data_IF_121157668753
#
_entry.id   IF_121157668753
#
_cell.length_a   1.000
_cell.length_b   1.000
_cell.length_c   1.000
_cell.angle_alpha   90.00
_cell.angle_beta   90.00
_cell.angle_gamma   90.00
#
_symmetry.space_group_name_H-M   'P 1'
#
loop_
_entity.id
_entity.type
_entity.pdbx_description
1 polymer ?
#
# COMPACT_ATOMS: atom_id res chain seq x y z
N UNK A 1 5.34 -11.53 -8.86
CA UNK A 1 4.21 -10.12 -8.60
C UNK A 1 2.96 -9.73 -9.62
N UNK A 2 2.86 -10.02 -10.97
CA UNK A 2 1.81 -10.16 -11.68
C UNK A 2 0.72 -11.29 -11.25
N UNK A 3 1.00 -12.44 -11.00
CA UNK A 3 0.13 -14.17 -10.66
C UNK A 3 -0.75 -12.99 -9.22
N UNK A 4 0.41 -12.23 -8.20
CA UNK A 4 -0.29 -11.73 -6.60
C UNK A 4 -1.36 -10.44 -7.02
N UNK A 5 -1.02 -9.52 -8.28
CA UNK A 5 -1.79 -8.41 -8.35
C UNK A 5 -2.61 -8.57 -9.28
N UNK A 6 -3.04 -9.94 -10.01
CA UNK A 6 -3.78 -9.85 -11.06
C UNK A 6 -5.22 -10.55 -10.63
N UNK A 7 -5.34 -11.23 -9.26
CA UNK A 7 -6.56 -11.31 -9.09
C UNK A 7 -6.86 -10.37 -8.22
N UNK A 8 -6.16 -9.78 -7.56
CA UNK A 8 -6.53 -8.46 -6.78
C UNK A 8 -7.04 -7.81 -7.80
N UNK A 9 -6.75 -7.01 -8.68
CA UNK A 9 -7.15 -5.94 -9.64
C UNK A 9 -7.97 -6.68 -10.60
N UNK A 10 -8.89 -8.04 -10.62
CA UNK A 10 -10.31 -8.25 -10.87
C UNK A 10 -10.67 -7.92 -10.09
N UNK A 11 -11.14 -8.04 -8.62
CA UNK A 11 -11.68 -7.68 -7.93
C UNK A 11 -12.37 -6.25 -7.62
N UNK A 12 -11.69 -5.38 -8.40
CA UNK A 12 -11.91 -3.97 -8.26
C UNK A 12 -13.35 -3.62 -9.33
N UNK A 13 -14.08 -3.30 -8.39
CA UNK A 13 -15.28 -3.02 -8.98
C UNK A 13 -15.51 -1.63 -9.20
N UNK A 14 -15.05 -0.83 -10.23
CA UNK A 14 -15.54 0.34 -10.44
C UNK A 14 -17.01 0.65 -10.33
N UNK A 15 -18.05 -0.17 -10.57
CA UNK A 15 -19.40 0.17 -9.90
C UNK A 15 -19.60 0.03 -8.80
N UNK A 16 -19.00 -0.38 -7.84
CA UNK A 16 -19.42 -0.08 -6.51
C UNK A 16 -18.53 0.61 -5.87
N UNK A 17 -17.60 1.32 -6.65
CA UNK A 17 -17.33 2.83 -6.30
C UNK A 17 -18.84 4.08 -5.97
N UNK A 18 -20.32 3.69 -6.73
CA UNK A 18 -21.39 4.35 -6.37
C UNK A 18 -21.84 4.34 -4.52
N UNK A 19 -21.29 3.02 -4.08
CA UNK A 19 -21.35 2.86 -2.56
C UNK A 19 -20.84 3.51 -2.02
N UNK A 20 -19.48 3.93 -2.06
CA UNK A 20 -18.57 4.39 -0.85
C UNK A 20 -19.23 6.13 -0.21
N UNK A 21 -20.53 6.32 -1.07
CA UNK A 21 -20.76 7.31 -0.47
C UNK A 21 -22.08 6.98 0.77
N UNK A 22 -22.19 5.81 0.67
CA UNK A 22 -22.72 5.50 2.50
C UNK A 22 -21.44 5.60 3.65
N UNK A 23 -20.58 5.25 3.47
CA UNK A 23 -19.41 5.63 4.14
C UNK A 23 -18.37 6.60 4.01
N UNK A 24 -19.10 7.63 3.28
CA UNK A 24 -18.05 8.89 2.55
C UNK A 24 -17.22 9.40 3.65
N UNK A 25 -17.15 9.54 4.88
CA UNK A 25 -16.59 10.14 6.18
C UNK A 25 -15.56 9.53 6.25
N UNK A 26 -15.30 7.73 6.54
CA UNK A 26 -14.72 6.69 7.20
C UNK A 26 -14.08 6.47 5.54
N UNK A 27 -14.43 6.48 4.38
CA UNK A 27 -13.39 6.67 3.01
C UNK A 27 -12.94 8.06 3.30
N UNK A 28 -12.73 9.21 3.31
CA UNK A 28 -12.43 10.55 3.48
C UNK A 28 -11.72 10.58 4.53
N UNK A 29 -11.47 10.15 5.70
CA UNK A 29 -10.20 10.24 6.56
C UNK A 29 -9.22 9.04 5.64
N UNK A 30 -9.86 7.98 5.58
CA UNK A 30 -8.96 7.10 5.16
C UNK A 30 -8.00 7.36 3.33
N UNK A 31 -8.56 7.99 3.19
CA UNK A 31 -7.68 8.80 1.99
C UNK A 31 -6.91 9.97 2.42
N UNK A 32 -7.50 10.59 2.96
CA UNK A 32 -6.56 11.90 3.41
C UNK A 32 -4.81 10.77 4.58
N UNK A 33 -5.43 10.21 5.01
CA UNK A 33 -4.25 9.61 5.61
C UNK A 33 -3.39 9.20 4.79
N UNK A 34 -3.71 8.32 3.88
CA UNK A 34 -2.65 7.47 2.93
C UNK A 34 -2.37 8.61 1.95
N UNK A 35 -3.30 9.05 1.47
CA UNK A 35 -2.13 10.16 0.06
C UNK A 35 -1.78 11.50 1.06
N UNK A 36 -2.39 11.90 1.80
CA UNK A 36 -2.12 13.16 2.46
C UNK A 36 -1.06 13.34 3.75
N UNK A 37 -1.33 12.42 4.64
CA UNK A 37 -0.63 12.62 5.98
C UNK A 37 0.41 11.59 5.86
N UNK A 38 0.63 10.15 5.37
CA UNK A 38 0.89 8.98 5.52
C UNK A 38 2.81 9.27 4.71
N UNK A 39 2.56 9.31 2.92
CA UNK A 39 3.92 9.56 2.49
C UNK A 39 4.89 10.98 3.10
N UNK A 40 4.10 11.92 3.00
CA UNK A 40 4.11 13.45 3.88
C UNK A 40 5.15 13.23 5.02
N UNK A 41 4.61 12.70 6.00
CA UNK A 41 5.00 12.51 7.19
C UNK A 41 5.85 11.13 7.59
N UNK A 42 6.12 10.53 6.50
CA UNK A 42 7.59 9.94 6.19
C UNK A 42 8.16 10.56 5.61
N UNK A 43 8.63 10.93 4.56
CA UNK A 43 9.65 11.90 4.22
C UNK A 43 10.18 12.98 5.39
N UNK A 44 9.28 13.71 6.38
CA UNK A 44 9.37 14.06 7.61
C UNK A 44 10.55 13.14 7.90
N UNK A 45 10.05 11.94 8.90
CA UNK A 45 10.42 11.18 9.70
C UNK A 45 12.06 10.38 8.61
N UNK A 46 12.00 10.24 7.77
CA UNK A 46 13.29 9.79 6.94
C UNK A 46 13.99 11.13 7.15
N UNK A 47 14.05 11.92 7.14
CA UNK A 47 14.72 13.51 7.28
C UNK A 47 15.05 13.65 8.71
N UNK A 48 14.25 13.22 9.69
CA UNK A 48 14.43 14.04 11.02
C UNK A 48 15.49 12.38 11.31
N UNK A 49 14.57 11.21 11.27
CA UNK A 49 15.50 9.77 11.76
C UNK A 49 16.92 9.59 10.98
N UNK A 50 16.93 9.54 9.73
CA UNK A 50 17.79 8.73 8.81
C UNK A 50 19.37 10.20 8.77
N UNK A 51 18.61 11.42 8.46
CA UNK A 51 19.37 12.38 7.98
C UNK A 51 20.42 13.14 9.04
N UNK A 52 19.40 12.89 10.56
CA UNK A 52 19.88 14.26 12.01
C UNK A 52 19.80 12.95 13.02
N UNK A 53 19.32 12.10 13.59
CA UNK A 53 19.33 11.74 14.31
C UNK A 53 20.49 10.39 14.67
N UNK A 54 19.77 9.52 13.60
CA UNK A 54 20.33 8.46 13.31
C UNK A 54 21.53 8.26 12.27
N UNK A 55 21.52 9.04 11.81
CA UNK A 55 23.14 9.30 10.54
C UNK A 55 24.22 9.09 10.90
N UNK A 56 24.72 9.38 12.12
CA UNK A 56 26.05 8.87 12.77
C UNK A 56 26.18 7.55 12.82
N UNK A 57 24.93 6.63 12.74
CA UNK A 57 25.07 5.01 13.05
C UNK A 57 24.72 4.58 11.94
N UNK A 58 24.31 5.07 10.89
CA UNK A 58 24.38 4.62 9.15
C UNK A 58 25.28 5.25 8.27
N UNK A 59 25.61 4.31 6.94
CA UNK A 59 26.83 4.10 6.32
C UNK A 59 25.73 5.59 5.46
N UNK A 60 27.21 6.74 5.24
CA UNK A 60 26.82 7.98 4.45
C UNK A 60 26.11 7.77 3.49
N UNK A 61 27.09 6.75 2.42
CA UNK A 61 26.52 6.79 1.51
C UNK A 61 25.28 6.12 0.90
N UNK A 62 24.41 5.51 1.81
CA UNK A 62 23.29 4.93 1.47
C UNK A 62 22.04 5.68 2.30
N UNK A 63 22.48 6.66 3.26
CA UNK A 63 21.36 7.79 3.33
C UNK A 63 20.00 8.27 2.50
N UNK A 64 20.52 8.21 1.42
CA UNK A 64 19.13 8.96 0.23
C UNK A 64 18.65 7.69 -0.23
N UNK A 65 19.56 6.02 -0.39
CA UNK A 65 18.50 5.11 -0.78
C UNK A 65 17.84 4.59 0.61
N UNK A 66 18.09 4.69 1.75
CA UNK A 66 17.13 4.88 2.56
C UNK A 66 16.05 5.43 3.13
N UNK A 67 16.00 7.16 3.06
CA UNK A 67 14.67 7.31 2.44
C UNK A 67 14.40 7.35 1.47
N UNK A 68 14.51 7.44 -0.01
CA UNK A 68 13.53 6.70 -1.01
C UNK A 68 13.10 5.73 -0.66
N UNK A 69 13.59 4.50 -0.36
CA UNK A 69 12.88 3.33 0.13
C UNK A 69 11.90 3.45 1.41
N UNK A 70 12.23 4.25 2.07
CA UNK A 70 10.91 4.84 3.58
C UNK A 70 9.92 5.10 2.69
N UNK A 71 9.92 6.50 1.85
CA UNK A 71 9.47 7.17 1.23
C UNK A 71 8.39 6.11 0.12
N UNK A 72 9.05 5.47 -0.70
CA UNK A 72 8.49 4.15 -1.62
C UNK A 72 7.32 3.20 -1.19
N UNK A 73 7.87 2.86 0.30
CA UNK A 73 6.92 1.82 1.40
C UNK A 73 5.80 2.66 1.53
N UNK A 74 5.93 4.24 2.12
CA UNK A 74 4.94 4.16 2.47
C UNK A 74 3.90 5.20 1.57
N UNK A 75 4.34 5.84 0.63
CA UNK A 75 3.45 5.60 -0.37
C UNK A 75 2.71 4.83 -1.62
N UNK A 76 2.75 3.84 -0.94
CA UNK A 76 2.65 2.26 -1.20
C UNK A 76 0.94 1.75 -0.27
N UNK A 77 -0.27 1.86 -0.49
CA UNK A 77 -1.35 1.90 0.09
C UNK A 77 -1.31 0.50 0.08
N UNK A 78 -1.52 -0.57 1.31
CA UNK A 78 -1.50 -2.10 0.92
C UNK A 78 -3.37 -2.42 0.60
N UNK A 79 -3.47 -2.93 0.18
CA UNK A 79 -4.24 -4.10 -0.64
C UNK A 79 -5.09 -5.65 -0.20
N UNK A 80 -4.39 -6.88 -0.07
CA UNK A 80 -4.55 -7.55 0.24
C UNK A 80 -4.48 -7.94 1.97
N UNK A 81 -3.85 -7.37 2.83
CA UNK A 81 -3.74 -8.00 3.81
C UNK A 81 -4.71 -6.87 5.60
N UNK A 82 -5.14 -6.14 4.79
CA UNK A 82 -6.28 -4.73 5.09
C UNK A 82 -7.75 -6.01 4.92
N UNK A 83 -7.77 -6.94 4.28
CA UNK A 83 -8.91 -7.79 4.08
C UNK A 83 -8.99 -8.61 5.54
N UNK A 84 -7.46 -9.62 5.93
CA UNK A 84 -8.07 -10.56 7.02
C UNK A 84 -7.60 -9.12 8.39
N UNK A 85 -6.80 -7.92 8.75
CA UNK A 85 -7.35 -7.21 9.83
C UNK A 85 -8.68 -6.83 9.98
N UNK A 86 -8.93 -6.44 8.65
CA UNK A 86 -10.96 -6.31 8.88
C UNK A 86 -11.92 -7.05 9.27
N UNK A 87 -11.30 -8.60 9.19
CA UNK A 87 -12.07 -9.52 9.40
C UNK A 87 -11.91 -9.77 10.68
N UNK A 88 -10.35 -9.34 11.56
CA UNK A 88 -10.34 -9.47 12.86
C UNK A 88 -11.06 -8.68 13.45
N UNK A 89 -11.19 -7.53 13.54
CA UNK A 89 -11.86 -6.55 13.59
C UNK A 89 -13.66 -6.24 13.90
N UNK A 90 -13.79 -7.37 13.03
CA UNK A 90 -15.52 -7.10 12.56
C UNK A 90 -15.68 -5.88 11.90
N UNK A 91 -15.16 -5.73 10.60
CA UNK A 91 -14.85 -4.58 10.17
C UNK A 91 -16.65 -5.13 8.89
N UNK A 92 -16.54 -3.62 8.60
CA UNK A 92 -17.31 -3.83 7.46
C UNK A 92 -16.85 -4.42 6.20
N UNK A 93 -17.18 -5.53 5.51
CA UNK A 93 -16.43 -6.10 4.19
C UNK A 93 -16.69 -5.26 2.87
N UNK A 94 -17.94 -4.59 3.00
CA UNK A 94 -18.24 -2.99 2.03
C UNK A 94 -17.67 -2.52 1.88
N UNK A 95 -17.23 -1.65 3.19
CA UNK A 95 -16.23 -0.59 3.45
C UNK A 95 -15.22 -0.98 2.48
N UNK A 96 -14.59 -1.91 3.59
CA UNK A 96 -13.37 -2.91 3.58
C UNK A 96 -12.82 -2.69 1.92
N UNK A 97 -14.03 -3.55 0.97
CA UNK A 97 -13.49 -3.84 -0.24
C UNK A 97 -13.93 -2.12 -1.66
N UNK A 98 -14.58 -1.29 -1.12
CA UNK A 98 -14.78 -0.04 -1.44
C UNK A 98 -13.42 0.72 -1.50
N UNK A 99 -13.06 1.07 -0.14
CA UNK A 99 -11.81 1.38 0.33
C UNK A 99 -10.26 0.92 -0.39
N UNK A 100 -10.46 -0.32 -0.53
CA UNK A 100 -9.33 -1.02 -1.07
C UNK A 100 -9.03 -0.77 -3.10
N UNK A 101 -10.44 -0.85 -3.68
CA UNK A 101 -10.62 -0.48 -4.98
C UNK A 101 -10.32 0.84 -5.20
N UNK A 102 -10.37 1.85 -4.16
CA UNK A 102 -10.96 3.24 -4.17
C UNK A 102 -9.17 3.71 -4.30
N UNK A 103 -8.07 3.00 -3.44
CA UNK A 103 -7.10 3.53 -3.36
C UNK A 103 -6.57 2.93 -4.37
N UNK A 104 -6.74 1.47 -4.67
CA UNK A 104 -5.95 0.46 -5.77
C UNK A 104 -6.31 1.90 -7.52
N UNK A 105 -7.06 2.30 -7.36
CA UNK A 105 -7.53 3.17 -8.45
C UNK A 105 -6.65 4.40 -8.10
N UNK A 106 -6.72 5.28 -7.19
CA UNK A 106 -5.92 6.31 -7.29
C UNK A 106 -4.51 6.20 -7.40
N UNK A 107 -3.90 5.01 -6.88
CA UNK A 107 -2.52 4.75 -7.36
C UNK A 107 -1.95 4.25 -8.54
N UNK A 108 -2.83 4.30 -9.52
CA UNK A 108 -2.77 4.10 -10.67
C UNK A 108 -2.05 5.55 -11.52
N UNK A 109 -2.80 6.52 -10.53
CA UNK A 109 -2.04 7.82 -11.58
C UNK A 109 -1.37 8.92 -9.96
N UNK A 110 -1.65 8.67 -8.74
CA UNK A 110 -0.88 9.36 -7.88
C UNK A 110 0.13 9.10 -6.98
N UNK A 111 0.24 7.90 -7.14
CA UNK A 111 1.83 7.26 -6.73
C UNK A 111 2.90 7.60 -7.54
N UNK A 112 2.97 7.85 -8.64
CA UNK A 112 4.07 8.12 -9.41
C UNK A 112 4.59 9.24 -9.23
N UNK A 113 3.55 10.83 -9.44
CA UNK A 113 3.40 12.12 -9.13
C UNK A 113 4.16 12.36 -7.20
N UNK A 114 3.94 11.64 -6.19
CA UNK A 114 4.07 11.91 -4.93
C UNK A 114 5.19 11.61 -5.07
N UNK A 115 5.60 10.42 -5.62
CA UNK A 115 6.83 9.83 -4.79
C UNK A 115 8.13 10.64 -5.72
N UNK A 116 7.43 11.38 -6.89
CA UNK A 116 8.85 12.20 -7.47
C UNK A 116 8.69 13.66 -7.02
N UNK A 117 7.87 14.05 -6.52
CA UNK A 117 7.78 14.96 -5.35
C UNK A 117 8.62 14.86 -4.31
N UNK A 118 8.18 14.17 -3.48
CA UNK A 118 8.86 13.80 -2.59
C UNK A 118 10.69 13.76 -2.23
N UNK A 119 10.46 12.18 -3.29
CA UNK A 119 12.11 12.47 -3.83
C UNK A 119 12.72 14.08 -3.65
N UNK A 120 12.37 14.62 -4.80
CA UNK A 120 12.85 16.03 -5.31
C UNK A 120 12.93 16.98 -4.03
N UNK A 121 11.51 17.00 -3.20
CA UNK A 121 12.08 17.72 -2.15
C UNK A 121 13.40 17.46 -1.24
N UNK A 122 13.53 16.06 -1.17
CA UNK A 122 14.73 15.36 -0.66
C UNK A 122 15.78 15.47 -1.32
N UNK A 123 16.02 16.01 -2.52
CA UNK A 123 17.45 16.36 -3.33
C UNK A 123 17.58 14.91 -3.88
N UNK A 124 17.03 13.65 -3.62
CA UNK A 124 16.99 12.69 -4.15
C UNK A 124 16.87 12.75 -5.85
N UNK A 125 17.75 11.94 -6.49
CA UNK A 125 17.56 12.03 -8.39
C UNK A 125 16.02 11.02 -7.97
N UNK A 126 15.46 11.47 -9.01
CA UNK A 126 14.31 10.76 -9.29
C UNK A 126 15.17 9.86 -11.08
N UNK A 127 14.50 8.43 -10.76
CA UNK A 127 14.63 7.56 -11.58
C UNK A 127 13.55 7.47 -12.87
N UNK A 128 13.15 8.83 -13.34
CA UNK A 128 12.04 8.93 -14.33
C UNK A 128 12.14 7.45 -15.34
N UNK A 129 13.07 7.03 -15.85
CA UNK A 129 12.95 5.99 -16.82
C UNK A 129 12.41 4.55 -16.07
N UNK A 130 13.12 4.72 -14.75
CA UNK A 130 12.38 3.30 -14.03
C UNK A 130 11.30 3.58 -13.19
N UNK A 131 11.06 4.70 -12.90
CA UNK A 131 9.58 4.96 -12.25
C UNK A 131 8.23 4.53 -13.21
N UNK A 132 8.66 5.22 -14.45
CA UNK A 132 7.32 4.77 -15.04
C UNK A 132 7.21 3.73 -16.14
N UNK A 133 8.38 2.95 -16.24
CA UNK A 133 8.65 1.59 -16.66
C UNK A 133 7.97 0.74 -16.00
N UNK A 134 8.03 0.85 -14.71
CA UNK A 134 7.91 0.23 -13.33
C UNK A 134 6.68 0.46 -13.17
N UNK A 135 5.74 1.92 -13.36
CA UNK A 135 4.25 1.73 -13.06
C UNK A 135 3.59 0.93 -14.20
N UNK A 136 4.30 1.44 -15.51
CA UNK A 136 3.24 1.14 -17.05
C UNK A 136 3.29 -0.33 -16.61
N UNK A 137 4.42 -1.18 -16.28
CA UNK A 137 4.54 -2.84 -16.42
C UNK A 137 3.90 -3.35 -15.26
N UNK A 138 4.33 -3.05 -13.73
CA UNK A 138 3.54 -3.48 -12.59
C UNK A 138 2.13 -3.25 -12.35
N UNK A 139 1.53 -1.68 -12.74
CA UNK A 139 0.35 -1.20 -12.23
C UNK A 139 -0.35 -1.53 -13.21
N UNK A 140 -0.24 -0.33 -14.53
CA UNK A 140 -1.08 -0.06 -15.62
C UNK A 140 -1.44 -1.30 -16.79
N UNK A 141 -0.66 -2.30 -16.97
CA UNK A 141 -1.11 -3.06 -17.47
C UNK A 141 -1.56 -4.57 -17.23
N UNK A 142 -1.29 -4.99 -15.60
CA UNK A 142 -2.19 -5.54 -14.87
C UNK A 142 -3.29 -5.33 -14.83
N UNK A 143 -3.56 -3.75 -14.70
CA UNK A 143 -4.82 -3.10 -14.37
C UNK A 143 -5.77 -3.53 -15.77
N UNK A 144 -5.44 -3.29 -17.05
CA UNK A 144 -6.05 -3.25 -17.89
C UNK A 144 -6.68 -4.64 -18.41
N UNK A 145 -5.58 -5.52 -18.26
CA UNK A 145 -5.87 -6.93 -18.88
C UNK A 145 -6.92 -7.41 -17.79
N UNK A 146 -6.43 -7.14 -16.07
CA UNK A 146 -7.76 -7.72 -15.21
C UNK A 146 -9.38 -6.96 -15.50
N UNK A 147 -9.21 -5.89 -15.83
CA UNK A 147 -10.01 -5.13 -16.09
C UNK A 147 -11.30 -5.67 -17.54
N UNK A 148 -10.60 -6.01 -18.47
CA UNK A 148 -11.06 -6.65 -19.88
C UNK A 148 -11.61 -8.37 -19.40
N UNK A 149 -10.81 -8.37 -18.74
CA UNK A 149 -11.15 -10.51 -18.41
C UNK A 149 -12.26 -10.19 -17.54
N UNK A 150 -12.42 -9.57 -16.40
CA UNK A 150 -13.63 -8.90 -15.40
C UNK A 150 -14.56 -8.83 -16.36
N UNK A 151 -14.66 -8.03 -17.37
CA UNK A 151 -15.96 -7.57 -18.25
C UNK A 151 -15.90 -8.88 -18.99
N UNK A 152 -15.19 -9.36 -19.76
CA UNK A 152 -15.35 -10.50 -20.01
C UNK A 152 -16.37 -11.88 -19.38
N UNK A 153 -15.75 -11.95 -18.33
CA UNK A 153 -16.13 -12.90 -17.27
C UNK A 153 -17.52 -12.26 -17.01
N UNK A 154 -17.81 -11.27 -16.76
CA UNK A 154 -19.27 -10.91 -15.91
C UNK A 154 -20.42 -10.90 -17.21
N UNK A 155 -20.02 -10.76 -18.66
CA UNK A 155 -20.56 -11.29 -19.61
C UNK A 155 -21.46 -12.48 -19.75
N UNK A 156 -20.95 -13.12 -19.21
CA UNK A 156 -20.87 -14.78 -18.42
C UNK A 156 -21.38 -14.79 -17.60
N UNK A 157 -22.15 -14.01 -16.75
CA UNK A 157 -22.72 -13.86 -15.39
C UNK A 157 -22.17 -13.62 -14.22
N UNK A 158 -22.58 -12.89 -13.28
CA UNK A 158 -22.20 -12.56 -11.85
C UNK A 158 -21.47 -13.89 -10.78
N UNK A 159 -22.63 -15.20 -11.22
CA UNK A 159 -21.85 -16.27 -10.19
C UNK A 159 -20.73 -17.06 -11.49
N UNK A 160 -20.22 -17.14 -12.43
CA UNK A 160 -19.27 -17.05 -12.85
C UNK A 160 -17.86 -16.64 -12.70
N UNK A 161 -18.20 -14.45 -12.98
CA UNK A 161 -17.40 -14.53 -12.29
C UNK A 161 -16.90 -14.69 -11.30
N UNK A 162 -18.03 -14.36 -9.91
CA UNK A 162 -17.49 -15.23 -8.15
C UNK A 162 -16.62 -16.65 -8.30
N UNK A 163 -16.72 -17.19 -9.28
CA UNK A 163 -16.44 -18.97 -9.39
C UNK A 163 -15.00 -18.82 -10.02
N UNK A 164 -14.18 -17.77 -10.79
CA UNK A 164 -13.29 -18.33 -11.22
C UNK A 164 -12.15 -16.88 -10.54
N UNK A 165 -12.90 -16.13 -9.71
CA UNK A 165 -12.77 -14.99 -8.64
C UNK A 165 -11.77 -15.94 -7.34
N UNK A 166 -13.01 -17.17 -7.23
CA UNK A 166 -12.47 -17.64 -5.95
C UNK A 166 -11.11 -18.42 -6.42
N UNK A 167 -11.45 -19.33 -7.75
CA UNK A 167 -10.60 -20.18 -7.67
C UNK A 167 -8.64 -19.58 -7.87
N UNK A 168 -8.98 -17.99 -8.21
CA UNK A 168 -7.35 -17.45 -8.19
C UNK A 168 -7.61 -16.71 -7.52
N UNK A 169 -8.03 -16.62 -5.99
CA UNK A 169 -7.45 -16.47 -4.69
C UNK A 169 -6.24 -17.32 -4.42
N UNK A 170 -6.43 -18.65 -3.97
CA UNK A 170 -5.80 -19.44 -3.46
C UNK A 170 -3.85 -19.12 -4.46
N UNK A 171 -3.80 -19.05 -5.80
CA UNK A 171 -2.71 -18.52 -6.55
C UNK A 171 -2.05 -17.06 -5.97
N UNK A 172 -3.33 -15.98 -5.69
CA UNK A 172 -2.58 -15.23 -5.50
C UNK A 172 -1.74 -14.59 -4.10
N UNK A 173 -2.32 -15.96 -3.08
CA UNK A 173 -1.38 -16.03 -1.65
C UNK A 173 -0.28 -17.09 -2.22
N UNK A 174 -0.34 -18.09 -2.86
CA UNK A 174 0.39 -18.61 -3.19
C UNK A 174 1.69 -17.85 -3.21
N UNK A 175 1.27 -16.64 -4.44
CA UNK A 175 2.73 -16.10 -5.13
C UNK A 175 2.82 -15.19 -4.17
N UNK A 176 1.93 -14.87 -3.10
CA UNK A 176 2.85 -13.78 -2.45
C UNK A 176 3.59 -14.39 -1.35
N UNK A 177 3.26 -15.46 -0.71
CA UNK A 177 4.14 -16.08 -0.08
C UNK A 177 5.33 -16.51 -0.23
N UNK A 178 5.31 -17.30 -1.77
CA UNK A 178 6.29 -17.59 -2.74
C UNK A 178 7.54 -15.87 -2.58
N UNK A 179 7.06 -15.09 -3.01
CA UNK A 179 7.91 -13.50 -2.99
C UNK A 179 8.35 -13.25 -1.84
N UNK A 180 7.21 -13.76 -0.32
CA UNK A 180 8.24 -13.34 0.55
C UNK A 180 9.25 -14.26 0.93
N UNK A 181 9.33 -15.60 0.41
CA UNK A 181 10.43 -16.68 0.73
C UNK A 181 11.29 -16.02 0.34
N UNK A 182 11.28 -15.82 -1.43
CA UNK A 182 12.55 -15.65 -2.68
C UNK A 182 13.11 -14.08 -1.89
N UNK A 183 12.29 -13.05 -1.24
CA UNK A 183 12.83 -11.81 -0.59
C UNK A 183 13.94 -11.95 0.55
N UNK A 184 13.38 -12.99 1.21
CA UNK A 184 14.43 -13.11 2.61
C UNK A 184 15.63 -13.96 2.16
N UNK A 185 15.62 -15.24 1.06
CA UNK A 185 16.43 -15.93 0.45
C UNK A 185 17.14 -14.76 -0.44
N UNK A 186 16.65 -14.07 -1.01
CA UNK A 186 17.97 -13.05 -1.59
C UNK A 186 18.63 -11.72 -0.61
N UNK A 187 17.64 -11.73 0.20
CA UNK A 187 18.04 -10.66 1.23
C UNK A 187 19.09 -11.04 2.79
N UNK A 188 18.94 -12.38 2.87
CA UNK A 188 19.35 -13.13 4.13
C UNK A 188 21.15 -12.39 4.54
N UNK A 189 21.79 -12.46 3.80
CA UNK A 189 23.19 -11.88 3.72
C UNK A 189 22.70 -10.72 4.33
N UNK A 190 21.91 -9.78 3.88
CA UNK A 190 21.98 -8.42 4.25
C UNK A 190 21.45 -8.05 5.67
N UNK A 191 20.74 -9.20 6.03
CA UNK A 191 20.15 -9.28 7.21
C UNK A 191 21.03 -9.70 8.18
N UNK A 192 21.81 -10.76 7.66
CA UNK A 192 22.58 -10.93 8.82
C UNK A 192 23.95 -10.55 9.06
N UNK A 193 24.18 -9.67 7.96
CA UNK A 193 25.36 -8.17 8.23
C UNK A 193 24.80 -6.73 8.67
N UNK A 194 23.41 -6.40 8.87
CA UNK A 194 23.26 -5.03 9.01
C UNK A 194 22.19 -4.90 10.04
N UNK A 195 21.94 -6.10 11.45
CA UNK A 195 21.12 -6.12 12.00
C UNK A 195 20.65 -4.59 12.32
N UNK A 196 21.35 -3.86 12.82
CA UNK A 196 21.72 -2.47 13.62
C UNK A 196 20.79 -1.93 12.84
N UNK A 197 21.45 -1.59 11.36
CA UNK A 197 20.90 -0.75 10.75
C UNK A 197 19.07 -1.35 10.43
N UNK A 198 18.49 -2.11 10.09
CA UNK A 198 17.45 -2.55 10.10
C UNK A 198 16.52 -2.11 11.11
N UNK A 199 17.17 -2.18 12.73
CA UNK A 199 16.94 -2.08 13.52
C UNK A 199 16.33 -0.09 13.80
N UNK A 200 17.42 0.04 13.36
CA UNK A 200 17.60 1.58 13.23
C UNK A 200 16.46 2.16 12.40
N UNK A 201 15.97 1.55 10.85
CA UNK A 201 15.13 1.83 10.10
C UNK A 201 13.72 1.52 10.94
N UNK A 202 13.54 0.79 11.77
CA UNK A 202 12.31 -0.33 12.27
C UNK A 202 11.39 1.16 12.76
N UNK A 203 12.48 2.21 13.70
CA UNK A 203 12.12 2.93 14.81
C UNK A 203 11.17 4.13 13.40
N UNK A 204 11.60 4.99 12.58
CA UNK A 204 10.57 5.43 12.02
C UNK A 204 9.13 5.31 11.55
N UNK A 205 9.71 3.63 11.01
CA UNK A 205 8.53 3.07 10.31
C UNK A 205 6.93 2.88 11.40
N UNK A 206 7.80 2.14 13.29
CA UNK A 206 7.09 2.02 13.75
C UNK A 206 6.01 3.09 13.84
N UNK A 207 6.94 4.17 14.64
CA UNK A 207 6.11 5.52 14.63
C UNK A 207 5.02 5.59 14.01
N UNK A 208 5.07 5.72 12.59
CA UNK A 208 4.48 6.16 11.24
C UNK A 208 3.38 5.38 11.70
N UNK A 209 3.35 4.17 11.78
CA UNK A 209 2.44 3.02 11.20
C UNK A 209 1.31 3.28 12.72
N UNK A 210 2.40 3.58 14.09
CA UNK A 210 0.97 3.87 15.47
C UNK A 210 0.51 5.04 15.21
N UNK A 211 0.89 6.33 14.38
CA UNK A 211 1.15 7.67 14.17
C UNK A 211 -0.31 7.64 13.22
N UNK A 212 -0.09 6.94 11.91
CA UNK A 212 -0.98 6.76 11.58
C UNK A 212 -2.59 6.21 11.58
N UNK A 213 -2.17 4.97 12.48
CA UNK A 213 -3.42 4.03 13.02
C UNK A 213 -4.34 4.63 14.24
N UNK A 214 -3.49 5.35 14.70
CA UNK A 214 -4.16 6.40 16.06
C UNK A 214 -4.68 7.61 15.50
N UNK A 215 -4.26 8.73 14.39
CA UNK A 215 -4.55 9.68 14.18
C UNK A 215 -5.70 9.11 13.11
N UNK A 216 -6.24 8.05 11.77
CA UNK A 216 -6.78 7.53 11.42
C UNK A 216 -8.06 6.93 12.33
N UNK A 217 -8.17 6.73 13.24
CA UNK A 217 -8.76 5.53 14.46
C UNK A 217 -8.99 7.02 15.21
N UNK A 218 -8.58 8.55 15.56
CA UNK A 218 -8.88 9.40 15.94
C UNK A 218 -9.88 10.34 15.07
N UNK A 219 -9.36 10.27 13.91
CA UNK A 219 -10.24 11.35 13.21
C UNK A 219 -11.52 10.33 12.85
N UNK A 220 -11.57 9.51 12.42
CA UNK A 220 -12.67 8.55 12.58
C UNK A 220 -14.14 8.83 13.31
N UNK A 221 -13.37 8.24 14.96
CA UNK A 221 -14.13 8.91 16.02
C UNK A 221 -14.84 10.49 16.42
N UNK A 222 -13.36 11.25 15.99
CA UNK A 222 -14.20 12.87 15.69
C UNK A 222 -15.53 12.79 14.63
N UNK A 223 -15.49 12.43 13.62
CA UNK A 223 -16.55 12.26 12.37
C UNK A 223 -17.28 11.39 12.90
N UNK A 224 -17.91 10.93 13.68
CA UNK A 224 -18.67 10.20 14.46
C UNK A 224 -19.18 8.46 13.50
N UNK A 225 -17.98 8.09 13.07
CA UNK A 225 -17.70 6.94 12.31
C UNK A 225 -17.84 5.64 12.59
N UNK A 226 -18.78 4.74 12.54
CA UNK A 226 -19.11 3.27 13.20
C UNK A 226 -17.93 2.46 13.34
N UNK A 227 -17.73 2.29 14.62
CA UNK A 227 -16.18 1.13 15.00
C UNK A 227 -15.94 -0.11 13.55
N UNK A 228 -17.11 -0.63 13.05
CA UNK A 228 -16.88 -1.26 12.02
C UNK A 228 -16.14 -0.91 10.61
N UNK A 229 -16.10 0.52 10.34
CA UNK A 229 -15.61 1.71 9.45
C UNK A 229 -14.41 1.68 10.14
N UNK A 230 -14.20 2.63 11.31
CA UNK A 230 -13.30 2.98 11.74
C UNK A 230 -11.77 2.51 12.00
N UNK A 231 -12.41 1.03 12.45
CA UNK A 231 -11.55 0.38 12.93
C UNK A 231 -10.47 -0.60 11.57
N UNK A 232 -11.49 -0.97 10.73
CA UNK A 232 -10.94 -1.27 9.17
C UNK A 232 -9.73 -0.34 8.23
N UNK A 233 -10.65 1.27 8.74
CA UNK A 233 -10.34 2.61 8.01
C UNK A 233 -8.52 2.81 8.62
N UNK A 234 -8.42 2.51 10.11
CA UNK A 234 -7.56 2.92 10.78
C UNK A 234 -6.17 1.98 10.37
N UNK A 235 -6.41 0.08 10.18
CA UNK A 235 -5.91 -0.74 9.57
C UNK A 235 -5.39 -0.38 7.91
N UNK A 236 -6.14 0.11 7.29
CA UNK A 236 -5.66 0.70 5.63
C UNK A 236 -4.77 1.78 5.94
N UNK A 237 -5.15 2.99 6.53
CA UNK A 237 -4.44 4.19 6.84
C UNK A 237 -2.77 3.80 6.91
N UNK A 238 -2.67 2.78 8.06
CA UNK A 238 -1.29 2.27 8.21
C UNK A 238 -0.48 1.16 7.92
N UNK A 239 -1.34 0.46 6.46
CA UNK A 239 -0.81 -0.46 6.02
C UNK A 239 -0.18 -0.03 5.01
N UNK A 240 1.07 -1.09 4.82
CA UNK A 240 1.82 -0.94 3.48
C UNK A 240 2.05 -1.82 2.31
N UNK A 241 2.37 -1.78 1.28
CA UNK A 241 2.24 -2.10 -0.07
C UNK A 241 4.10 -2.56 -0.12
N UNK A 242 4.40 -3.46 0.54
CA UNK A 242 5.71 -3.26 0.59
C UNK A 242 6.33 -4.33 -0.93
N UNK A 243 5.27 -5.46 -1.12
CA UNK A 243 5.62 -6.03 -2.49
C UNK A 243 6.20 -5.14 -4.08
N UNK A 244 5.04 -3.84 -3.19
CA UNK A 244 4.97 -2.73 -4.73
C UNK A 244 6.07 -1.58 -4.53
N UNK A 245 6.68 -1.64 -3.36
CA UNK A 245 7.78 -0.58 -3.21
C UNK A 245 8.99 -1.63 -3.50
N UNK A 246 9.04 -2.89 -3.56
CA UNK A 246 10.31 -3.26 -3.70
C UNK A 246 10.96 -3.80 -5.29
N UNK A 247 9.38 -4.20 -6.21
CA UNK A 247 9.05 -3.91 -7.30
C UNK A 247 9.40 -3.11 -7.89
#
# INVERSE_FOLDING_TARGET
IWVMIFPMMMKIDFAALGQVRSHARGIGVTLFINWGVKPFSMALLGWIFIRHLLAPWLPADQLDSYIAGLILLAAAPCTAMVFVWSQLCKGDPYFTLSQVALNDAIMVVAFAPIVALLLGLSSISVPWDTLLTSVGLYIVVPVVIAQLWRKALLRKGVPHFQAVANRLGPFSISALLLTLVLLFAFQGEQILRQPLVIAILAVPILIQVVLNSGLAYWLNRKMGVQHCVAGPSALIGASNFFELAVA
#
